data_IF_859550789331
#
_entry.id   IF_859550789331
#
_cell.length_a   1.000
_cell.length_b   1.000
_cell.length_c   1.000
_cell.angle_alpha   90.00
_cell.angle_beta   90.00
_cell.angle_gamma   90.00
#
_symmetry.space_group_name_H-M   'P 1'
#
loop_
_entity.id
_entity.type
_entity.pdbx_description
1 polymer ?
#
# COMPACT_ATOMS: atom_id res chain seq x y z
N UNK A 1 -18.08 -63.54 -11.92
CA UNK A 1 -18.01 -61.73 -12.24
C UNK A 1 -17.93 -61.25 -10.95
N UNK A 2 -17.08 -60.91 -10.52
CA UNK A 2 -16.42 -59.53 -9.93
C UNK A 2 -17.07 -58.62 -10.65
N UNK A 3 -17.75 -57.63 -9.50
CA UNK A 3 -18.80 -56.23 -10.18
C UNK A 3 -17.69 -55.53 -10.06
N UNK A 4 -17.16 -54.74 -10.91
CA UNK A 4 -16.54 -53.58 -11.27
C UNK A 4 -15.40 -52.52 -9.93
N UNK A 5 -14.29 -53.01 -10.24
CA UNK A 5 -13.76 -52.27 -9.31
C UNK A 5 -13.49 -50.94 -10.16
N UNK A 6 -13.50 -49.45 -9.31
CA UNK A 6 -13.42 -48.94 -10.35
C UNK A 6 -12.12 -48.35 -10.20
N UNK A 7 -11.05 -48.09 -11.49
CA UNK A 7 -10.10 -48.06 -12.31
C UNK A 7 -9.04 -46.93 -11.88
N UNK A 8 -9.24 -46.02 -11.07
CA UNK A 8 -8.94 -45.23 -10.57
C UNK A 8 -9.57 -44.59 -9.12
N UNK A 9 -8.23 -45.34 -7.78
CA UNK A 9 -8.18 -44.82 -6.86
C UNK A 9 -7.80 -43.31 -7.20
N UNK A 10 -8.52 -42.63 -6.65
CA UNK A 10 -8.23 -41.01 -6.58
C UNK A 10 -7.36 -41.17 -5.11
N UNK A 11 -6.55 -40.32 -5.28
CA UNK A 11 -5.53 -40.41 -4.10
C UNK A 11 -6.17 -39.60 -2.99
N UNK A 12 -6.19 -40.19 -2.49
CA UNK A 12 -6.66 -39.40 -0.49
C UNK A 12 -5.46 -38.27 -0.74
N UNK A 13 -6.18 -36.85 -0.63
CA UNK A 13 -5.50 -35.66 -0.43
C UNK A 13 -5.23 -35.17 1.42
N UNK A 14 -5.92 -36.25 2.24
CA UNK A 14 -6.11 -35.72 3.87
C UNK A 14 -6.12 -37.05 4.11
N UNK A 15 -4.69 -37.98 4.37
CA UNK A 15 -4.79 -39.33 4.64
C UNK A 15 -5.61 -39.33 5.90
N UNK A 16 -5.56 -38.75 7.20
CA UNK A 16 -6.09 -38.71 8.61
C UNK A 16 -7.44 -38.27 8.67
N UNK A 17 -7.82 -36.86 8.17
CA UNK A 17 -9.25 -36.55 7.31
C UNK A 17 -9.32 -35.31 8.69
N UNK A 18 -8.28 -34.93 8.78
CA UNK A 18 -8.11 -33.69 9.83
C UNK A 18 -8.69 -32.33 9.54
N UNK A 19 -8.63 -32.14 7.93
CA UNK A 19 -9.18 -31.24 6.87
C UNK A 19 -7.78 -30.13 6.26
N UNK A 20 -6.73 -30.60 6.70
CA UNK A 20 -5.49 -30.31 6.39
C UNK A 20 -5.30 -31.23 5.18
N UNK A 21 -4.60 -30.46 4.12
CA UNK A 21 -4.10 -31.35 2.73
C UNK A 21 -2.47 -31.61 3.19
N UNK A 22 -2.36 -33.23 3.16
CA UNK A 22 -1.20 -33.81 3.21
C UNK A 22 0.14 -32.59 2.61
N UNK A 23 0.04 -32.75 1.64
CA UNK A 23 1.15 -31.38 1.26
C UNK A 23 1.44 -30.24 1.95
N UNK A 24 0.84 -29.68 2.88
CA UNK A 24 0.72 -28.55 3.58
C UNK A 24 0.59 -29.29 5.08
N UNK A 25 0.29 -30.71 5.45
CA UNK A 25 0.16 -30.97 6.94
C UNK A 25 1.80 -31.33 7.44
N UNK A 26 1.88 -30.81 8.24
CA UNK A 26 3.29 -30.82 8.71
C UNK A 26 3.16 -32.45 9.64
N UNK A 27 2.08 -33.38 9.94
CA UNK A 27 1.34 -34.80 10.25
C UNK A 27 0.60 -35.46 9.91
N UNK A 28 0.97 -35.85 8.46
CA UNK A 28 -0.42 -36.38 7.42
C UNK A 28 -1.35 -37.44 7.98
N UNK A 29 -0.62 -37.90 8.93
CA UNK A 29 -1.26 -39.35 9.44
C UNK A 29 -1.51 -39.04 10.51
N UNK A 30 -1.23 -37.92 11.53
CA UNK A 30 -2.02 -37.72 12.97
C UNK A 30 -3.11 -36.83 13.07
N UNK A 31 -4.63 -37.10 13.04
CA UNK A 31 -5.80 -36.50 12.97
C UNK A 31 -5.99 -34.88 14.39
N UNK A 32 -4.71 -35.08 15.27
CA UNK A 32 -4.96 -33.93 15.72
C UNK A 32 -4.03 -32.53 15.92
N UNK A 33 -2.90 -32.94 14.63
CA UNK A 33 -2.29 -31.64 14.26
C UNK A 33 -1.99 -32.02 13.22
N UNK A 34 -1.70 -30.51 12.67
CA UNK A 34 -1.87 -30.32 10.83
C UNK A 34 -0.84 -29.23 10.47
N UNK A 35 -1.13 -27.98 10.86
CA UNK A 35 -0.30 -27.09 10.65
C UNK A 35 1.03 -26.73 11.91
N UNK A 36 1.91 -26.73 10.83
CA UNK A 36 3.58 -25.87 11.46
C UNK A 36 3.99 -24.68 10.70
N UNK A 37 3.89 -23.40 11.24
CA UNK A 37 3.32 -22.12 10.40
C UNK A 37 5.22 -21.96 10.56
N UNK A 38 6.00 -22.00 11.31
CA UNK A 38 7.29 -21.50 11.35
C UNK A 38 8.24 -23.13 11.27
N UNK A 39 7.68 -24.28 11.36
CA UNK A 39 8.29 -25.52 11.15
C UNK A 39 9.26 -25.99 11.86
N UNK A 40 8.97 -25.59 13.34
CA UNK A 40 9.59 -25.53 14.22
C UNK A 40 9.57 -27.36 15.03
N UNK A 41 8.43 -27.71 14.36
CA UNK A 41 7.86 -29.06 14.68
C UNK A 41 6.87 -28.74 16.20
N UNK A 42 6.50 -27.87 16.90
CA UNK A 42 5.49 -27.82 17.43
C UNK A 42 3.98 -27.67 16.71
N UNK A 43 2.68 -27.96 16.50
CA UNK A 43 1.50 -27.50 16.00
C UNK A 43 1.35 -26.32 16.48
N UNK A 44 0.43 -25.42 15.44
CA UNK A 44 -0.06 -24.40 15.72
C UNK A 44 -1.00 -24.35 16.51
N UNK A 45 -1.55 -25.00 16.70
CA UNK A 45 -2.77 -25.82 17.39
C UNK A 45 -3.43 -27.40 17.03
N UNK A 46 -3.96 -27.88 18.37
CA UNK A 46 -4.71 -28.98 18.77
C UNK A 46 -6.53 -29.14 17.76
N UNK A 47 -6.39 -30.31 16.94
CA UNK A 47 -7.87 -30.07 16.54
C UNK A 47 -8.81 -29.91 17.44
N UNK A 48 -9.69 -29.63 17.86
CA UNK A 48 -10.79 -29.36 18.65
C UNK A 48 -11.17 -30.38 19.32
N UNK A 49 -11.24 -30.75 20.50
CA UNK A 49 -11.21 -32.20 20.92
C UNK A 49 -10.38 -33.16 21.24
N UNK A 50 -9.42 -33.64 20.43
CA UNK A 50 -8.31 -34.05 20.36
C UNK A 50 -7.14 -33.48 21.32
N UNK A 51 -5.70 -34.29 21.47
CA UNK A 51 -4.86 -34.11 22.16
C UNK A 51 -3.59 -34.78 21.39
N UNK A 52 -3.31 -33.88 20.61
CA UNK A 52 -1.74 -34.28 19.86
C UNK A 52 -0.91 -35.13 21.14
N UNK A 53 0.11 -35.74 20.47
CA UNK A 53 1.99 -36.11 20.95
C UNK A 53 2.64 -35.31 21.48
N UNK A 54 2.40 -34.07 21.10
CA UNK A 54 3.14 -32.83 21.15
C UNK A 54 2.63 -31.72 21.71
N UNK A 55 2.94 -30.84 22.68
CA UNK A 55 2.59 -29.52 23.28
C UNK A 55 2.04 -28.41 22.17
N UNK A 56 1.25 -27.65 21.95
CA UNK A 56 0.80 -26.66 21.08
C UNK A 56 1.89 -25.64 21.42
N UNK A 57 2.15 -25.32 20.12
CA UNK A 57 3.00 -23.91 19.87
C UNK A 57 2.48 -22.56 20.59
N UNK A 58 2.87 -21.67 21.11
CA UNK A 58 2.62 -20.13 21.16
C UNK A 58 3.17 -19.08 20.66
N UNK A 59 3.69 -19.12 19.66
CA UNK A 59 4.20 -18.00 18.74
C UNK A 59 4.60 -18.96 17.34
N UNK A 60 3.26 -19.14 17.06
CA UNK A 60 3.33 -19.84 16.04
C UNK A 60 4.05 -19.98 14.72
N UNK A 61 4.27 -18.56 14.50
CA UNK A 61 5.36 -17.89 13.55
C UNK A 61 7.03 -17.31 13.88
N UNK A 62 7.20 -17.86 15.08
CA UNK A 62 7.92 -17.24 15.88
C UNK A 62 9.01 -16.26 15.68
N UNK A 63 8.38 -15.60 15.60
CA UNK A 63 8.68 -13.54 15.53
C UNK A 63 9.19 -12.91 17.15
N UNK A 64 8.82 -13.37 18.17
CA UNK A 64 9.07 -13.46 19.74
C UNK A 64 8.36 -12.86 19.90
N UNK A 65 6.32 -12.61 19.39
CA UNK A 65 5.38 -12.36 19.65
C UNK A 65 4.36 -13.70 20.30
N UNK A 66 3.71 -13.64 21.80
CA UNK A 66 3.16 -14.70 21.36
C UNK A 66 1.70 -15.10 20.73
N UNK A 67 0.81 -15.72 20.28
CA UNK A 67 -0.24 -15.91 19.35
C UNK A 67 -1.57 -14.83 20.18
N UNK A 68 -1.55 -15.39 21.36
CA UNK A 68 -2.13 -14.41 22.77
C UNK A 68 -1.90 -12.91 22.38
N UNK A 69 -0.58 -12.33 22.28
CA UNK A 69 -0.35 -11.01 22.29
C UNK A 69 -0.15 -10.62 20.74
N UNK A 70 -0.13 -11.56 19.98
CA UNK A 70 0.20 -11.11 18.68
C UNK A 70 -1.59 -10.80 18.04
N UNK A 71 -1.72 -10.16 16.92
CA UNK A 71 -3.01 -10.01 16.09
C UNK A 71 -2.94 -10.20 14.53
N UNK A 72 -1.40 -11.09 14.40
CA UNK A 72 -0.93 -11.33 13.04
C UNK A 72 -0.51 -13.09 13.31
N UNK A 73 -0.69 -14.19 14.07
CA UNK A 73 0.06 -15.00 14.49
C UNK A 73 0.83 -16.43 13.93
N UNK A 74 0.78 -15.91 12.59
CA UNK A 74 1.13 -16.31 11.56
C UNK A 74 1.90 -16.29 10.32
N UNK A 75 2.26 -14.72 10.27
CA UNK A 75 3.06 -14.19 9.72
C UNK A 75 4.09 -12.95 10.66
N UNK A 76 4.73 -13.87 10.72
CA UNK A 76 6.81 -13.49 11.56
C UNK A 76 7.10 -11.64 10.81
N UNK A 77 6.31 -11.06 9.93
CA UNK A 77 6.36 -9.81 9.54
C UNK A 77 5.67 -8.70 10.40
N UNK A 78 4.89 -9.45 10.88
CA UNK A 78 3.68 -8.42 11.29
C UNK A 78 2.81 -8.94 13.06
N UNK A 79 2.51 -7.93 13.84
CA UNK A 79 2.69 -8.40 15.12
C UNK A 79 1.63 -7.66 15.98
N UNK A 80 1.22 -6.15 15.33
CA UNK A 80 0.76 -5.60 16.23
C UNK A 80 -0.43 -4.69 14.82
N UNK A 81 -1.83 -4.62 15.42
CA UNK A 81 -2.71 -3.89 14.91
C UNK A 81 -3.35 -3.41 15.72
N UNK A 82 -3.14 -2.13 15.72
CA UNK A 82 -3.90 -1.32 16.80
C UNK A 82 -5.93 -1.03 16.86
N UNK A 83 -6.00 -0.89 15.43
CA UNK A 83 -7.37 -0.36 15.36
C UNK A 83 -7.89 -1.80 14.70
N UNK A 84 -7.01 -2.77 14.30
CA UNK A 84 -8.15 -3.86 13.91
C UNK A 84 -8.83 -3.66 12.80
N UNK A 85 -8.27 -2.94 12.07
CA UNK A 85 -8.40 -2.74 10.43
C UNK A 85 -7.67 -3.93 9.02
N UNK A 86 -6.85 -4.92 10.17
CA UNK A 86 -5.45 -5.66 9.59
C UNK A 86 -4.99 -5.14 8.78
N UNK A 87 -4.36 -4.15 8.93
CA UNK A 87 -3.32 -3.97 8.47
C UNK A 87 -1.87 -3.42 9.87
N UNK A 88 -0.89 -3.87 9.58
CA UNK A 88 0.05 -4.28 10.51
C UNK A 88 0.64 -2.62 11.37
N UNK A 89 0.25 -1.85 12.10
CA UNK A 89 0.94 -0.82 12.64
C UNK A 89 2.43 -0.21 11.95
N UNK A 90 3.06 -0.95 11.74
CA UNK A 90 4.42 -0.60 10.85
C UNK A 90 4.51 -0.09 9.70
N UNK A 91 3.23 -0.23 8.76
CA UNK A 91 2.93 -0.09 7.49
C UNK A 91 1.88 1.20 7.49
N UNK A 92 0.71 1.03 8.95
CA UNK A 92 -0.37 1.99 8.81
C UNK A 92 0.43 3.14 8.91
N UNK A 93 -1.04 4.16 8.43
CA UNK A 93 -0.78 5.61 8.13
C UNK A 93 -1.66 6.25 9.00
N UNK A 94 -2.96 5.27 9.92
CA UNK A 94 -3.85 5.63 10.89
C UNK A 94 -3.84 4.72 11.93
N UNK A 95 -3.18 4.69 12.60
CA UNK A 95 -2.81 3.64 13.09
C UNK A 95 -3.88 3.31 14.63
N UNK A 96 -4.35 4.11 14.95
CA UNK A 96 -5.69 4.01 15.78
C UNK A 96 -7.21 4.05 15.23
N UNK A 97 -7.03 4.57 13.75
CA UNK A 97 -8.68 4.23 13.03
C UNK A 97 -9.33 5.51 13.00
N UNK A 98 -8.96 6.76 14.31
CA UNK A 98 -9.21 7.70 14.31
C UNK A 98 -9.72 9.02 13.15
N UNK A 99 -9.46 8.51 11.90
CA UNK A 99 -9.78 9.55 10.65
C UNK A 99 -8.27 10.35 10.75
N UNK A 100 -7.75 10.63 11.68
CA UNK A 100 -6.42 11.77 11.45
C UNK A 100 -5.22 10.49 11.20
N UNK A 101 -4.70 11.14 10.66
CA UNK A 101 -3.11 9.95 9.90
C UNK A 101 -1.91 10.78 11.16
N UNK A 102 -1.23 9.28 11.48
CA UNK A 102 -0.33 9.40 12.69
C UNK A 102 1.17 10.70 12.54
N UNK A 103 0.62 11.10 10.91
CA UNK A 103 1.45 12.05 10.51
C UNK A 103 1.06 14.04 11.14
N UNK A 104 -0.16 13.55 10.95
CA UNK A 104 -1.16 14.98 11.60
C UNK A 104 -1.16 15.11 13.03
N UNK A 105 -1.14 14.01 13.46
CA UNK A 105 -0.87 13.71 14.83
C UNK A 105 -0.15 14.24 15.63
N UNK A 106 1.09 13.63 15.01
CA UNK A 106 2.47 13.71 15.55
C UNK A 106 2.96 15.68 15.46
N UNK A 107 2.10 16.21 14.53
CA UNK A 107 2.52 17.48 13.98
C UNK A 107 1.73 18.23 14.64
N UNK A 108 -0.12 17.76 15.27
CA UNK A 108 -0.89 18.32 16.14
C UNK A 108 -0.57 18.39 17.48
N UNK A 109 0.37 17.52 17.85
CA UNK A 109 0.49 16.90 18.86
C UNK A 109 -0.20 15.82 20.01
N UNK A 110 -1.05 14.99 19.42
CA UNK A 110 -2.16 14.16 20.00
C UNK A 110 -1.38 12.68 19.81
N UNK A 111 -1.91 11.42 20.67
CA UNK A 111 -1.52 10.09 20.59
C UNK A 111 -1.64 9.36 19.18
N UNK A 112 -1.21 9.17 18.22
CA UNK A 112 -1.54 8.15 17.14
C UNK A 112 -1.82 6.94 16.87
N UNK A 113 -2.05 6.29 18.58
CA UNK A 113 -1.81 4.85 19.31
C UNK A 113 -2.99 5.11 20.16
N UNK A 114 -3.63 6.05 20.37
CA UNK A 114 -5.40 6.61 21.15
C UNK A 114 -6.26 7.03 20.57
N UNK A 115 -7.16 6.12 19.88
CA UNK A 115 -8.43 6.66 18.74
C UNK A 115 -9.36 7.80 20.15
N UNK A 116 -8.99 7.61 21.26
CA UNK A 116 -9.77 8.99 21.51
C UNK A 116 -9.06 10.45 22.05
N UNK A 117 -8.01 10.13 21.84
CA UNK A 117 -6.91 11.38 21.94
C UNK A 117 -6.65 12.16 20.22
N UNK A 118 -7.72 12.48 19.79
CA UNK A 118 -7.72 13.35 17.81
C UNK A 118 -7.11 15.05 18.68
N UNK A 119 -7.01 15.28 17.46
CA UNK A 119 -6.58 16.29 17.10
C UNK A 119 -8.12 17.56 17.02
N UNK A 120 -7.73 18.87 17.84
CA UNK A 120 -8.79 19.68 17.91
C UNK A 120 -8.80 20.81 16.22
N UNK A 121 -10.14 20.38 15.47
CA UNK A 121 -10.22 21.23 14.41
C UNK A 121 -11.59 22.07 14.53
N UNK A 122 -11.22 23.40 15.07
CA UNK A 122 -12.20 24.23 15.39
C UNK A 122 -13.23 24.64 14.63
N UNK A 123 -12.65 24.45 12.81
CA UNK A 123 -13.37 24.89 11.65
C UNK A 123 -14.05 24.00 10.55
N UNK A 124 -13.29 22.08 11.50
CA UNK A 124 -13.25 21.28 10.58
C UNK A 124 -13.22 21.45 8.80
N UNK A 125 -11.83 22.06 9.09
CA UNK A 125 -11.25 22.12 7.57
C UNK A 125 -10.40 20.61 7.38
N UNK A 126 -10.16 20.11 7.95
CA UNK A 126 -9.12 18.59 7.80
C UNK A 126 -7.38 19.54 8.46
N UNK A 127 -7.20 20.18 8.97
CA UNK A 127 -6.12 20.95 9.56
C UNK A 127 -6.66 21.48 10.84
N UNK A 128 -5.87 20.78 12.11
CA UNK A 128 -5.55 20.72 13.10
C UNK A 128 -5.48 22.35 13.31
N UNK A 129 -6.23 22.85 14.83
CA UNK A 129 -6.05 24.21 15.31
C UNK A 129 -4.69 24.87 15.81
N UNK A 130 -3.45 23.76 16.06
CA UNK A 130 -2.50 23.77 16.19
C UNK A 130 -1.73 24.48 15.06
N UNK A 131 -1.82 23.93 14.04
CA UNK A 131 -1.21 23.77 12.40
C UNK A 131 -2.28 25.07 11.82
N UNK A 132 -3.03 25.16 11.46
CA UNK A 132 -4.25 26.25 11.74
C UNK A 132 -3.48 27.25 11.60
N UNK A 133 -3.17 27.99 13.40
CA UNK A 133 -2.39 28.74 13.95
C UNK A 133 -0.73 29.41 12.84
N UNK A 134 -0.61 28.61 12.42
CA UNK A 134 1.49 28.76 11.90
C UNK A 134 0.95 29.23 10.45
N UNK A 135 -0.16 28.62 9.88
CA UNK A 135 -0.44 28.73 8.18
C UNK A 135 -0.20 30.20 7.23
N UNK A 136 -0.76 30.79 7.95
CA UNK A 136 -1.48 32.22 6.87
C UNK A 136 -1.68 33.55 8.22
N UNK A 137 -1.51 33.31 9.11
CA UNK A 137 -1.50 34.86 9.69
C UNK A 137 -0.08 35.74 10.09
N UNK A 138 0.92 34.94 10.02
CA UNK A 138 2.27 35.35 10.15
C UNK A 138 2.74 35.99 8.94
N UNK A 139 1.91 35.41 7.90
CA UNK A 139 2.57 35.68 6.48
C UNK A 139 1.68 37.45 5.72
N UNK A 140 0.72 37.34 6.72
CA UNK A 140 -0.29 38.51 6.21
C UNK A 140 -0.42 39.67 7.28
N UNK A 141 0.04 39.55 8.60
CA UNK A 141 0.27 40.14 9.68
C UNK A 141 1.20 41.75 9.76
N UNK A 142 2.24 41.36 9.16
CA UNK A 142 3.53 42.25 9.10
C UNK A 142 3.47 42.65 7.42
N UNK A 143 3.32 44.26 6.87
CA UNK A 143 2.88 44.63 5.77
C UNK A 143 3.72 44.47 5.03
N UNK A 144 5.05 43.40 5.08
CA UNK A 144 6.23 42.99 4.17
C UNK A 144 5.36 41.48 3.66
N UNK A 145 4.36 40.82 4.12
CA UNK A 145 4.19 39.59 3.39
C UNK A 145 3.51 39.93 2.55
N UNK A 146 2.49 40.35 1.84
CA UNK A 146 1.65 40.98 0.83
C UNK A 146 2.65 41.70 -0.51
N UNK A 147 4.19 42.44 -0.09
CA UNK A 147 4.97 42.43 -0.96
C UNK A 147 5.63 41.07 -1.26
N UNK A 148 5.95 40.21 -0.88
CA UNK A 148 6.75 38.85 -0.74
C UNK A 148 5.74 38.05 -1.91
N UNK A 149 4.44 37.88 -1.30
CA UNK A 149 3.42 37.02 -2.33
C UNK A 149 3.18 37.24 -3.78
N UNK A 150 3.39 38.76 -4.09
CA UNK A 150 3.07 39.26 -5.03
C UNK A 150 4.74 39.33 -6.07
N UNK A 151 5.57 39.68 -5.09
CA UNK A 151 6.81 39.37 -5.71
C UNK A 151 7.17 37.55 -6.25
N UNK A 152 6.73 36.80 -5.68
CA UNK A 152 6.61 35.40 -5.99
C UNK A 152 5.81 34.67 -7.02
N UNK A 153 4.63 35.54 -6.88
CA UNK A 153 3.82 35.59 -8.11
C UNK A 153 4.21 35.87 -9.52
N UNK A 154 4.60 36.86 -9.27
CA UNK A 154 5.36 37.70 -10.35
C UNK A 154 6.37 36.94 -10.96
N UNK A 155 7.53 36.52 -10.02
CA UNK A 155 8.44 35.52 -10.49
C UNK A 155 7.99 34.11 -11.32
N UNK A 156 7.12 33.66 -10.44
CA UNK A 156 6.43 32.31 -10.68
C UNK A 156 5.40 32.45 -12.59
N UNK A 157 5.37 33.67 -12.41
CA UNK A 157 4.74 33.92 -13.93
C UNK A 157 5.51 34.31 -15.00
N UNK A 158 6.63 34.99 -14.28
CA UNK A 158 7.69 35.34 -15.06
C UNK A 158 8.68 33.76 -15.60
N UNK A 159 8.94 32.89 -15.08
CA UNK A 159 9.29 31.34 -15.43
C UNK A 159 8.10 31.41 -15.80
N UNK A 160 6.75 30.97 -15.94
CA UNK A 160 5.98 30.04 -16.72
C UNK A 160 5.97 31.15 -18.39
N UNK A 161 6.13 32.04 -18.05
CA UNK A 161 5.98 32.72 -19.71
C UNK A 161 7.38 32.72 -20.28
N UNK A 162 8.25 32.66 -19.70
CA UNK A 162 9.80 32.30 -20.12
C UNK A 162 9.87 30.45 -21.26
N UNK A 163 9.30 29.98 -20.19
CA UNK A 163 9.09 28.32 -20.70
C UNK A 163 8.10 28.32 -22.18
N UNK A 164 7.29 28.96 -21.78
CA UNK A 164 6.36 29.25 -22.63
C UNK A 164 7.03 29.99 -24.42
N UNK A 165 7.45 30.67 -24.28
CA UNK A 165 8.67 31.11 -25.79
C UNK A 165 9.31 29.98 -26.07
N UNK A 166 10.04 29.83 -25.31
CA UNK A 166 11.52 28.62 -25.33
C UNK A 166 10.21 27.18 -26.06
N UNK A 167 9.51 26.80 -25.53
CA UNK A 167 8.86 25.37 -26.13
C UNK A 167 7.94 26.28 -27.30
N UNK A 168 7.15 27.32 -27.61
CA UNK A 168 6.96 28.30 -29.37
C UNK A 168 7.49 27.63 -29.90
N UNK A 169 9.39 28.31 -30.19
CA UNK A 169 10.57 28.55 -30.87
C UNK A 169 10.90 27.39 -30.94
N UNK A 170 11.09 25.80 -29.82
CA UNK A 170 11.10 24.94 -30.02
C UNK A 170 10.38 24.22 -30.94
N UNK A 171 9.20 24.17 -31.26
CA UNK A 171 7.65 23.72 -32.21
C UNK A 171 8.01 24.64 -33.44
N UNK A 172 8.50 25.56 -33.60
CA UNK A 172 8.50 26.74 -34.81
C UNK A 172 10.01 26.14 -35.88
N UNK A 173 10.78 25.64 -34.90
CA UNK A 173 12.27 24.86 -35.34
C UNK A 173 12.29 23.66 -36.40
N UNK A 174 10.92 22.93 -35.87
CA UNK A 174 10.37 21.72 -35.99
C UNK A 174 9.77 21.48 -37.56
N UNK A 175 9.21 22.39 -38.01
CA UNK A 175 8.24 22.89 -39.06
C UNK A 175 9.27 22.89 -40.05
N UNK A 176 9.66 21.90 -41.17
CA UNK A 176 9.86 21.24 -42.53
C UNK A 176 9.65 22.49 -43.53
N UNK A 177 10.65 23.37 -43.75
CA UNK A 177 10.64 24.06 -45.21
C UNK A 177 9.83 23.79 -46.28
N UNK A 178 8.33 24.64 -46.62
CA UNK A 178 8.01 24.63 -47.87
C UNK A 178 9.17 23.50 -48.64
N UNK A 179 8.17 22.71 -49.52
CA UNK A 179 9.06 22.62 -50.97
C UNK A 179 9.56 23.31 -51.72
N UNK A 180 10.55 23.34 -52.23
CA UNK A 180 10.97 24.26 -53.54
C UNK A 180 9.50 23.87 -54.85
N UNK A 181 9.62 25.28 -55.47
CA UNK A 181 8.96 24.84 -56.74
C UNK A 181 9.35 24.24 -57.64
N UNK A 182 10.70 24.39 -57.71
CA UNK A 182 11.64 22.78 -58.57
C UNK A 182 10.86 21.56 -58.41
N UNK A 183 10.91 21.36 -56.78
CA UNK A 183 10.75 19.39 -56.33
C UNK A 183 9.14 19.05 -56.57
N UNK A 184 8.53 20.49 -56.63
CA UNK A 184 6.51 19.85 -56.95
C UNK A 184 6.81 19.65 -58.29
N UNK A 185 7.38 20.36 -59.50
CA UNK A 185 7.60 20.34 -60.79
C UNK A 185 8.23 19.07 -61.01
N UNK A 186 8.99 18.50 -60.42
CA UNK A 186 9.33 16.59 -60.84
C UNK A 186 8.57 15.72 -60.43
N UNK A 187 7.61 16.10 -59.65
CA UNK A 187 6.52 14.81 -59.33
C UNK A 187 5.67 15.01 -60.29
N UNK A 188 5.29 16.14 -61.14
CA UNK A 188 3.99 15.78 -62.00
C UNK A 188 4.87 16.07 -63.11
N UNK A 189 5.58 15.02 -63.59
CA UNK A 189 6.13 14.79 -65.09
C UNK A 189 6.40 13.13 -64.77
N UNK A 190 6.34 12.56 -63.88
CA UNK A 190 6.39 10.56 -63.71
C UNK A 190 5.42 10.26 -63.72
N UNK A 191 4.26 11.18 -63.87
CA UNK A 191 2.90 10.07 -63.84
C UNK A 191 2.06 10.09 -65.54
N UNK A 192 3.02 10.89 -66.57
CA UNK A 192 2.20 10.84 -67.66
C UNK A 192 3.23 10.28 -68.56
N UNK A 193 3.76 9.32 -68.45
CA UNK A 193 4.88 8.03 -69.19
C UNK A 193 4.45 6.89 -69.11
N UNK A 194 2.97 5.69 -69.56
CA UNK A 194 2.91 4.98 -69.60
C UNK A 194 1.55 4.76 -70.60
#
# INVERSE_FOLDING_TARGET
MIPNCPTSLEEDTDDDGDGVEDVVDAWPLDPAMGLDTDGDGLPDRHKSGLTGSIEEDTDDDNDGYLDTEDDFPLDANRWLDTDGDGIDDSIDADRDGDDWSDLDEEECGTDSMDGDDWPTDSDNDGICDAMDKQGITELFSGGIGIAFAISFLLILGAIAYSRNESFLKESESQIPPPPSLEEVLEVEVEEDSD
#
